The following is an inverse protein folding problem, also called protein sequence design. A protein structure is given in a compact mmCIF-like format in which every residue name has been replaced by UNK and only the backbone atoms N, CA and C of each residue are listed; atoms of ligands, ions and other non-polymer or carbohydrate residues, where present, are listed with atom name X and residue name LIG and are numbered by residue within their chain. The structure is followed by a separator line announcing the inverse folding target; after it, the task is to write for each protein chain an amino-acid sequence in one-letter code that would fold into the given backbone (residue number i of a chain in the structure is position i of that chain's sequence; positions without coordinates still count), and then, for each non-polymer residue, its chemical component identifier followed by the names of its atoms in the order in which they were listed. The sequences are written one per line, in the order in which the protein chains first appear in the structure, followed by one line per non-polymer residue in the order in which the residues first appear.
data_IF_606487587429
#
_entry.id   IF_606487587429
#
_cell.length_a   1.000
_cell.length_b   1.000
_cell.length_c   1.000
_cell.angle_alpha   90.00
_cell.angle_beta   90.00
_cell.angle_gamma   90.00
#
_symmetry.space_group_name_H-M   'P 1'
#
loop_
_entity.id
_entity.type
_entity.pdbx_description
1 polymer ?
2 non-polymer ?
3 non-polymer ?
4 water ?
#
# COMPACT_ATOMS: atom_id res chain seq x y z
N UNK A 10 -17.48 3.41 -7.68
CA UNK A 10 -16.58 4.58 -7.43
C UNK A 10 -15.11 4.15 -7.56
N UNK A 11 -14.65 3.29 -6.66
CA UNK A 11 -13.29 2.76 -6.72
C UNK A 11 -13.31 1.75 -7.88
N UNK A 12 -12.37 1.85 -8.83
CA UNK A 12 -12.46 0.99 -10.01
C UNK A 12 -12.20 -0.49 -9.77
N UNK A 13 -12.82 -1.33 -10.60
CA UNK A 13 -12.59 -2.76 -10.59
C UNK A 13 -11.23 -2.98 -11.24
N UNK A 14 -10.59 -4.11 -10.97
CA UNK A 14 -9.30 -4.42 -11.58
C UNK A 14 -9.42 -4.60 -13.09
N UNK A 15 -8.34 -4.32 -13.80
CA UNK A 15 -8.31 -4.47 -15.27
C UNK A 15 -7.87 -5.86 -15.73
N UNK A 16 -7.39 -6.70 -14.81
CA UNK A 16 -6.91 -8.04 -15.15
C UNK A 16 -8.01 -9.07 -15.30
N UNK A 17 -7.64 -10.29 -15.71
CA UNK A 17 -8.64 -11.35 -15.99
C UNK A 17 -9.28 -12.03 -14.77
N UNK A 18 -8.67 -11.94 -13.59
CA UNK A 18 -9.17 -12.63 -12.41
C UNK A 18 -10.12 -11.78 -11.56
N UNK A 19 -11.14 -12.44 -11.00
CA UNK A 19 -11.99 -11.83 -10.00
C UNK A 19 -11.14 -11.63 -8.75
N UNK A 20 -11.55 -10.74 -7.86
CA UNK A 20 -10.74 -10.41 -6.68
C UNK A 20 -11.48 -10.62 -5.37
N UNK A 21 -10.77 -11.23 -4.43
CA UNK A 21 -11.28 -11.44 -3.08
C UNK A 21 -10.54 -10.56 -2.10
N UNK A 22 -11.10 -10.41 -0.90
CA UNK A 22 -10.47 -9.61 0.16
C UNK A 22 -10.81 -10.15 1.54
N UNK A 23 -9.83 -10.12 2.44
CA UNK A 23 -10.05 -10.46 3.85
C UNK A 23 -9.04 -9.72 4.73
N UNK A 24 -9.19 -9.83 6.05
CA UNK A 24 -8.27 -9.21 7.01
C UNK A 24 -7.62 -10.28 7.87
N UNK A 25 -6.35 -10.08 8.20
CA UNK A 25 -5.60 -11.02 9.04
C UNK A 25 -4.86 -10.24 10.10
N UNK A 26 -5.07 -10.62 11.36
CA UNK A 26 -4.31 -10.07 12.47
C UNK A 26 -3.71 -11.25 13.24
N UNK A 27 -2.38 -11.32 13.29
CA UNK A 27 -1.66 -12.34 14.03
C UNK A 27 -0.24 -11.89 14.37
N UNK A 28 0.17 -11.88 15.65
CA UNK A 28 -0.69 -12.20 16.80
C UNK A 28 -1.66 -11.05 17.08
N UNK A 29 -2.42 -11.15 18.17
CA UNK A 29 -3.43 -10.16 18.58
C UNK A 29 -2.90 -8.86 19.20
N UNK A 30 -1.59 -8.80 19.49
CA UNK A 30 -1.02 -7.68 20.23
C UNK A 30 -0.65 -6.50 19.34
N UNK A 31 -0.25 -5.40 19.97
CA UNK A 31 0.24 -4.22 19.24
C UNK A 31 1.57 -4.47 18.48
N UNK A 32 2.26 -5.57 18.77
CA UNK A 32 3.47 -5.99 18.06
C UNK A 32 3.21 -7.04 16.98
N UNK A 33 1.98 -7.52 16.87
CA UNK A 33 1.62 -8.50 15.85
C UNK A 33 1.49 -7.84 14.48
N UNK A 34 1.22 -8.66 13.48
CA UNK A 34 0.96 -8.19 12.12
C UNK A 34 -0.53 -7.96 11.91
N UNK A 35 -0.87 -6.85 11.26
CA UNK A 35 -2.26 -6.56 10.86
C UNK A 35 -2.20 -6.20 9.38
N UNK A 36 -2.96 -6.91 8.57
CA UNK A 36 -2.97 -6.63 7.14
C UNK A 36 -4.31 -6.92 6.49
N UNK A 37 -4.56 -6.23 5.37
CA UNK A 37 -5.69 -6.51 4.50
C UNK A 37 -5.14 -7.22 3.28
N UNK A 38 -5.71 -8.38 2.97
CA UNK A 38 -5.25 -9.20 1.87
C UNK A 38 -6.17 -9.07 0.65
N UNK A 39 -5.61 -8.80 -0.51
CA UNK A 39 -6.32 -8.84 -1.79
C UNK A 39 -5.71 -10.01 -2.56
N UNK A 40 -6.55 -10.79 -3.22
CA UNK A 40 -6.08 -12.03 -3.87
C UNK A 40 -7.00 -12.45 -5.03
N UNK A 41 -6.48 -13.26 -5.98
CA UNK A 41 -7.34 -13.75 -7.05
C UNK A 41 -8.40 -14.69 -6.45
N UNK A 42 -9.66 -14.49 -6.80
CA UNK A 42 -10.78 -15.25 -6.20
C UNK A 42 -11.40 -16.28 -7.14
N UNK A 43 -11.86 -17.38 -6.54
CA UNK A 43 -12.53 -18.46 -7.26
C UNK A 43 -13.93 -18.00 -7.70
N UNK A 44 -14.60 -17.24 -6.83
CA UNK A 44 -15.98 -16.82 -7.03
C UNK A 44 -16.14 -15.30 -7.12
N UNK A 45 -17.27 -14.87 -7.67
CA UNK A 45 -17.56 -13.45 -7.87
C UNK A 45 -18.98 -13.05 -7.45
N UNK A 46 -19.58 -13.81 -6.54
CA UNK A 46 -20.96 -13.58 -6.11
C UNK A 46 -21.08 -13.25 -4.62
N UNK A 47 -19.99 -12.76 -4.01
CA UNK A 47 -20.01 -12.43 -2.58
C UNK A 47 -20.33 -10.95 -2.41
N UNK A 48 -20.59 -10.55 -1.16
CA UNK A 48 -20.81 -9.13 -0.85
C UNK A 48 -19.52 -8.36 -1.09
N UNK A 49 -19.64 -7.10 -1.50
CA UNK A 49 -18.47 -6.23 -1.68
C UNK A 49 -17.87 -5.88 -0.32
N UNK A 50 -16.59 -5.50 -0.33
CA UNK A 50 -15.84 -5.21 0.89
C UNK A 50 -16.12 -3.79 1.40
N UNK A 51 -16.41 -3.67 2.69
CA UNK A 51 -16.63 -2.36 3.34
C UNK A 51 -15.29 -1.61 3.33
N UNK A 52 -15.29 -0.39 2.80
CA UNK A 52 -14.06 0.38 2.55
C UNK A 52 -13.35 0.84 3.82
N UNK A 53 -14.06 1.55 4.69
CA UNK A 53 -13.53 2.02 5.98
C UNK A 53 -14.43 1.36 7.03
N UNK A 54 -13.97 0.23 7.63
CA UNK A 54 -14.87 -0.64 8.39
C UNK A 54 -15.20 -0.34 9.86
N UNK A 55 -14.64 0.72 10.43
CA UNK A 55 -14.92 1.08 11.83
C UNK A 55 -15.00 2.58 12.02
N UNK A 56 -15.90 3.01 12.90
CA UNK A 56 -16.10 4.43 13.20
C UNK A 56 -14.84 5.15 13.69
N UNK A 57 -13.98 4.42 14.39
CA UNK A 57 -12.75 4.99 14.96
C UNK A 57 -11.76 5.46 13.87
N UNK A 58 -11.79 4.84 12.68
CA UNK A 58 -10.95 5.31 11.56
C UNK A 58 -11.37 6.74 11.14
N UNK A 59 -12.66 7.04 11.19
CA UNK A 59 -13.15 8.37 10.88
C UNK A 59 -12.76 9.39 11.94
N UNK A 60 -12.82 9.02 13.22
CA UNK A 60 -12.34 9.90 14.29
C UNK A 60 -10.85 10.16 14.12
N UNK A 61 -10.10 9.12 13.78
CA UNK A 61 -8.67 9.25 13.49
C UNK A 61 -8.39 10.20 12.35
N UNK A 62 -9.15 10.08 11.26
CA UNK A 62 -9.02 10.98 10.11
C UNK A 62 -9.28 12.46 10.46
N UNK A 63 -10.26 12.70 11.33
CA UNK A 63 -10.56 14.07 11.76
C UNK A 63 -9.38 14.70 12.52
N UNK A 64 -8.74 13.93 13.39
CA UNK A 64 -7.54 14.38 14.10
C UNK A 64 -6.41 14.68 13.12
N UNK A 65 -6.21 13.78 12.15
CA UNK A 65 -5.18 13.94 11.10
C UNK A 65 -5.41 15.20 10.25
N UNK A 66 -6.66 15.47 9.88
CA UNK A 66 -7.01 16.67 9.11
C UNK A 66 -7.00 17.97 9.94
N UNK A 67 -6.97 17.86 11.28
CA UNK A 67 -6.87 19.01 12.18
C UNK A 67 -8.19 19.59 12.66
N UNK A 68 -9.28 18.84 12.48
CA UNK A 68 -10.62 19.27 12.88
C UNK A 68 -11.06 18.55 14.16
N UNK A 69 -12.18 19.00 14.72
CA UNK A 69 -12.74 18.40 15.94
C UNK A 69 -13.36 17.03 15.63
N UNK A 70 -13.35 16.15 16.63
CA UNK A 70 -13.90 14.77 16.53
C UNK A 70 -15.29 14.65 15.88
N UNK A 71 -16.12 15.67 16.05
CA UNK A 71 -17.46 15.74 15.43
C UNK A 71 -17.43 15.71 13.91
N UNK A 72 -16.37 16.25 13.30
CA UNK A 72 -16.16 16.14 11.85
C UNK A 72 -15.95 14.68 11.44
N UNK A 73 -15.40 13.87 12.34
CA UNK A 73 -15.29 12.42 12.15
C UNK A 73 -16.64 11.78 11.90
N UNK A 74 -17.65 12.16 12.70
CA UNK A 74 -19.02 11.67 12.52
C UNK A 74 -19.62 12.09 11.18
N UNK A 75 -19.25 13.28 10.71
CA UNK A 75 -19.68 13.77 9.39
C UNK A 75 -19.04 12.94 8.27
N UNK A 76 -17.73 12.70 8.39
CA UNK A 76 -17.03 11.84 7.41
C UNK A 76 -17.64 10.44 7.40
N UNK A 77 -17.99 9.92 8.58
CA UNK A 77 -18.64 8.62 8.70
C UNK A 77 -19.99 8.60 7.99
N UNK A 78 -20.78 9.65 8.16
CA UNK A 78 -22.08 9.77 7.47
C UNK A 78 -21.91 9.74 5.95
N UNK A 79 -20.91 10.45 5.45
CA UNK A 79 -20.66 10.54 4.00
C UNK A 79 -20.04 9.30 3.37
N UNK A 80 -19.10 8.66 4.08
CA UNK A 80 -18.31 7.55 3.54
C UNK A 80 -18.42 6.19 4.26
N UNK A 81 -19.13 6.14 5.39
CA UNK A 81 -19.23 4.92 6.21
C UNK A 81 -19.91 3.68 5.66
N UNK A 82 -20.69 3.83 4.58
CA UNK A 82 -21.35 2.69 3.93
C UNK A 82 -20.77 2.40 2.53
N UNK A 83 -19.70 3.10 2.16
CA UNK A 83 -19.05 2.91 0.87
C UNK A 83 -18.30 1.58 0.82
N UNK A 84 -18.32 0.93 -0.34
CA UNK A 84 -17.63 -0.35 -0.52
C UNK A 84 -16.57 -0.24 -1.60
N UNK A 85 -15.76 -1.28 -1.73
CA UNK A 85 -14.72 -1.36 -2.76
C UNK A 85 -14.94 -2.69 -3.48
N UNK A 86 -14.70 -2.75 -4.81
CA UNK A 86 -15.13 -3.96 -5.56
C UNK A 86 -14.22 -5.19 -5.39
N UNK A 87 -14.29 -5.80 -4.20
CA UNK A 87 -13.58 -7.03 -3.88
C UNK A 87 -14.54 -7.93 -3.13
N UNK A 88 -14.57 -9.20 -3.51
CA UNK A 88 -15.44 -10.19 -2.87
C UNK A 88 -14.96 -10.52 -1.45
N UNK A 89 -15.71 -10.03 -0.45
CA UNK A 89 -15.34 -10.21 0.97
C UNK A 89 -15.37 -11.69 1.35
N UNK A 90 -14.22 -12.19 1.83
CA UNK A 90 -14.06 -13.59 2.26
C UNK A 90 -14.32 -14.69 1.23
N UNK A 91 -14.15 -14.37 -0.05
CA UNK A 91 -14.33 -15.32 -1.14
C UNK A 91 -13.17 -16.33 -1.13
N UNK A 92 -13.43 -17.58 -1.57
CA UNK A 92 -12.32 -18.55 -1.64
C UNK A 92 -11.22 -18.12 -2.61
N UNK A 93 -9.97 -18.47 -2.29
CA UNK A 93 -8.83 -18.17 -3.15
C UNK A 93 -8.95 -18.99 -4.44
N UNK A 94 -8.55 -18.40 -5.56
CA UNK A 94 -8.53 -19.10 -6.85
C UNK A 94 -7.42 -20.14 -6.79
N UNK A 95 -7.77 -21.45 -6.84
CA UNK A 95 -6.76 -22.50 -6.67
C UNK A 95 -5.95 -22.79 -7.93
N UNK A 96 -4.94 -23.64 -7.78
CA UNK A 96 -4.16 -24.19 -8.89
C UNK A 96 -3.06 -23.35 -9.51
N UNK A 97 -2.50 -22.40 -8.76
CA UNK A 97 -1.43 -21.54 -9.27
C UNK A 97 -0.71 -20.81 -8.13
N UNK A 98 0.62 -20.70 -8.25
CA UNK A 98 1.43 -19.97 -7.26
C UNK A 98 1.49 -18.50 -7.68
N UNK A 99 1.06 -17.61 -6.79
CA UNK A 99 0.99 -16.17 -7.09
C UNK A 99 2.16 -15.39 -6.48
N UNK A 100 2.73 -14.43 -7.24
CA UNK A 100 3.74 -13.55 -6.60
C UNK A 100 3.10 -12.67 -5.53
N UNK A 101 3.93 -12.18 -4.59
CA UNK A 101 3.45 -11.44 -3.43
C UNK A 101 3.96 -10.00 -3.39
N UNK A 102 3.04 -9.08 -3.15
CA UNK A 102 3.36 -7.67 -2.93
C UNK A 102 2.98 -7.32 -1.49
N UNK A 103 3.90 -6.71 -0.77
CA UNK A 103 3.61 -6.14 0.55
C UNK A 103 3.49 -4.63 0.32
N UNK A 104 2.37 -4.05 0.75
CA UNK A 104 2.06 -2.64 0.51
C UNK A 104 2.06 -1.82 1.80
N UNK A 105 2.69 -0.64 1.75
CA UNK A 105 2.81 0.28 2.91
C UNK A 105 2.07 1.61 2.68
N UNK A 106 1.14 1.92 3.57
CA UNK A 106 0.33 3.14 3.46
C UNK A 106 1.05 4.42 3.89
N UNK A 107 0.48 5.55 3.51
CA UNK A 107 1.01 6.87 3.87
C UNK A 107 0.65 7.32 5.29
N UNK A 108 1.23 8.44 5.68
CA UNK A 108 0.94 9.15 6.93
C UNK A 108 -0.55 9.49 6.98
N UNK A 109 -1.22 9.14 8.07
CA UNK A 109 -2.65 9.42 8.23
C UNK A 109 -3.59 8.45 7.52
N UNK A 110 -3.04 7.47 6.80
CA UNK A 110 -3.85 6.46 6.13
C UNK A 110 -3.93 5.25 7.05
N UNK A 111 -4.38 4.12 6.49
CA UNK A 111 -4.44 2.84 7.18
C UNK A 111 -4.58 1.78 6.08
N UNK A 112 -4.76 0.51 6.43
CA UNK A 112 -4.65 -0.59 5.44
C UNK A 112 -5.62 -0.61 4.27
N UNK A 113 -6.79 0.00 4.44
CA UNK A 113 -7.88 -0.16 3.46
C UNK A 113 -7.96 0.90 2.37
N UNK A 114 -7.11 1.94 2.46
CA UNK A 114 -7.24 3.11 1.58
C UNK A 114 -6.48 3.05 0.26
N UNK A 115 -5.94 1.89 -0.09
CA UNK A 115 -5.25 1.73 -1.37
C UNK A 115 -5.77 0.49 -2.10
N UNK A 116 -7.09 0.29 -2.04
CA UNK A 116 -7.74 -0.84 -2.69
C UNK A 116 -7.75 -0.74 -4.22
N UNK A 117 -7.67 0.46 -4.78
CA UNK A 117 -7.63 0.59 -6.25
C UNK A 117 -6.37 -0.10 -6.77
N UNK A 118 -5.25 0.13 -6.10
CA UNK A 118 -3.98 -0.53 -6.42
C UNK A 118 -4.05 -2.02 -6.07
N UNK A 119 -4.46 -2.33 -4.83
CA UNK A 119 -4.56 -3.71 -4.35
C UNK A 119 -5.40 -4.61 -5.24
N UNK A 120 -6.58 -4.12 -5.59
CA UNK A 120 -7.54 -4.87 -6.42
C UNK A 120 -6.99 -5.08 -7.83
N UNK A 121 -6.37 -4.07 -8.41
CA UNK A 121 -5.84 -4.21 -9.78
C UNK A 121 -4.69 -5.21 -9.84
N UNK A 122 -3.77 -5.15 -8.87
CA UNK A 122 -2.68 -6.14 -8.77
C UNK A 122 -3.27 -7.55 -8.62
N UNK A 123 -4.23 -7.72 -7.72
CA UNK A 123 -4.87 -9.02 -7.52
C UNK A 123 -5.57 -9.53 -8.78
N UNK A 124 -6.21 -8.64 -9.53
CA UNK A 124 -6.89 -9.01 -10.77
C UNK A 124 -5.93 -9.56 -11.85
N UNK A 125 -4.64 -9.17 -11.77
CA UNK A 125 -3.58 -9.67 -12.65
C UNK A 125 -2.79 -10.87 -12.09
N UNK A 126 -3.25 -11.44 -10.97
CA UNK A 126 -2.64 -12.64 -10.40
C UNK A 126 -1.62 -12.45 -9.29
N UNK A 127 -1.73 -11.37 -8.53
CA UNK A 127 -0.86 -11.13 -7.37
C UNK A 127 -1.67 -11.34 -6.11
N UNK A 128 -1.00 -11.74 -5.04
CA UNK A 128 -1.57 -11.65 -3.70
C UNK A 128 -0.93 -10.37 -3.14
N UNK A 129 -1.77 -9.50 -2.55
CA UNK A 129 -1.31 -8.22 -2.02
C UNK A 129 -1.62 -8.15 -0.53
N UNK A 130 -0.58 -7.91 0.27
CA UNK A 130 -0.70 -7.78 1.71
C UNK A 130 -0.48 -6.31 2.08
N UNK A 131 -1.59 -5.60 2.33
CA UNK A 131 -1.55 -4.20 2.72
C UNK A 131 -1.47 -4.13 4.24
N UNK A 132 -0.28 -3.86 4.77
CA UNK A 132 -0.08 -3.82 6.23
C UNK A 132 -0.63 -2.54 6.85
N UNK A 133 -1.03 -2.64 8.11
CA UNK A 133 -1.50 -1.51 8.89
C UNK A 133 -0.44 -1.31 9.97
N UNK A 134 0.24 -0.17 9.91
CA UNK A 134 1.34 0.15 10.79
C UNK A 134 0.88 0.57 12.19
N UNK A 135 1.64 0.12 13.18
CA UNK A 135 1.40 0.44 14.59
C UNK A 135 2.48 1.41 15.13
N UNK A 136 3.02 2.24 14.24
CA UNK A 136 4.04 3.23 14.60
C UNK A 136 3.44 4.60 14.95
N UNK A 137 2.10 4.68 15.05
CA UNK A 137 1.35 5.92 15.25
C UNK A 137 1.39 6.88 14.04
N UNK A 138 1.72 6.36 12.86
CA UNK A 138 1.62 7.11 11.59
C UNK A 138 0.25 6.91 10.96
N UNK A 139 -0.46 5.84 11.32
CA UNK A 139 -1.83 5.64 10.85
C UNK A 139 -2.77 6.62 11.56
N UNK A 140 -3.79 7.10 10.85
CA UNK A 140 -4.86 7.92 11.48
C UNK A 140 -5.40 7.19 12.70
N UNK A 141 -5.63 5.89 12.51
CA UNK A 141 -6.02 5.01 13.59
C UNK A 141 -5.69 3.56 13.23
N UNK A 142 -5.52 2.75 14.26
CA UNK A 142 -5.38 1.30 14.13
C UNK A 142 -5.80 0.68 15.45
N UNK A 143 -5.96 -0.64 15.46
CA UNK A 143 -6.33 -1.33 16.70
C UNK A 143 -5.65 -2.66 16.88
N UNK A 144 -5.73 -3.13 18.12
CA UNK A 144 -5.14 -4.39 18.56
C UNK A 144 -5.87 -4.82 19.83
N UNK A 145 -5.41 -5.91 20.45
CA UNK A 145 -6.00 -6.41 21.69
C UNK A 145 -4.92 -6.51 22.77
N UNK A 146 -5.21 -6.00 23.97
CA UNK A 146 -4.21 -5.94 25.05
C UNK A 146 -3.71 -7.30 25.52
N UNK A 147 -4.59 -8.29 25.52
CA UNK A 147 -4.22 -9.64 25.90
C UNK A 147 -5.19 -10.67 25.29
N UNK A 148 -4.97 -11.94 25.59
CA UNK A 148 -5.76 -13.05 25.04
C UNK A 148 -7.26 -12.93 25.34
N UNK A 149 -7.60 -12.53 26.56
CA UNK A 149 -9.01 -12.35 26.97
C UNK A 149 -9.72 -11.31 26.09
N UNK A 150 -9.08 -10.15 25.94
CA UNK A 150 -9.64 -9.06 25.12
C UNK A 150 -9.88 -9.49 23.67
N UNK A 151 -8.96 -10.28 23.11
CA UNK A 151 -9.11 -10.81 21.74
C UNK A 151 -10.33 -11.74 21.62
N UNK A 152 -10.57 -12.57 22.62
CA UNK A 152 -11.74 -13.48 22.61
C UNK A 152 -13.07 -12.72 22.50
N UNK A 153 -13.25 -11.75 23.39
CA UNK A 153 -14.49 -10.96 23.42
C UNK A 153 -14.58 -9.83 22.39
N UNK A 154 -13.50 -9.54 21.67
CA UNK A 154 -13.48 -8.47 20.66
C UNK A 154 -13.46 -7.07 21.25
N UNK A 155 -12.76 -6.92 22.37
CA UNK A 155 -12.61 -5.63 23.04
C UNK A 155 -11.37 -4.95 22.45
N UNK A 156 -11.61 -4.05 21.49
CA UNK A 156 -10.53 -3.39 20.75
C UNK A 156 -9.91 -2.23 21.52
N UNK A 157 -8.58 -2.14 21.46
CA UNK A 157 -7.85 -0.98 21.95
C UNK A 157 -7.38 -0.21 20.73
N UNK A 158 -7.73 1.06 20.65
CA UNK A 158 -7.38 1.89 19.52
C UNK A 158 -6.14 2.73 19.80
N UNK A 159 -5.34 2.92 18.76
CA UNK A 159 -4.12 3.72 18.79
C UNK A 159 -4.26 4.77 17.71
N UNK A 160 -4.14 6.05 18.07
CA UNK A 160 -4.35 7.14 17.12
C UNK A 160 -3.05 7.83 16.73
N UNK A 161 -3.10 8.54 15.59
CA UNK A 161 -1.99 9.30 15.04
C UNK A 161 -1.32 10.19 16.08
N UNK A 162 0.02 10.18 16.07
CA UNK A 162 0.81 11.03 16.95
C UNK A 162 1.18 12.32 16.22
N UNK A 163 0.86 13.46 16.83
CA UNK A 163 1.24 14.78 16.30
C UNK A 163 2.62 15.10 16.86
N UNK A 164 3.52 15.58 16.00
CA UNK A 164 4.90 15.88 16.39
C UNK A 164 5.20 17.36 16.52
N UNK A 165 6.06 17.68 17.48
CA UNK A 165 6.60 19.02 17.64
C UNK A 165 7.69 19.13 16.58
N UNK A 166 7.93 20.35 16.10
CA UNK A 166 8.96 20.62 15.06
C UNK A 166 10.33 19.99 15.39
N UNK A 167 10.70 20.03 16.68
CA UNK A 167 11.95 19.46 17.18
C UNK A 167 12.02 17.93 17.14
N UNK A 168 10.86 17.26 17.24
CA UNK A 168 10.77 15.80 17.15
C UNK A 168 10.81 15.22 15.73
N UNK A 169 10.59 16.06 14.71
CA UNK A 169 10.41 15.58 13.32
C UNK A 169 11.45 14.58 12.82
N UNK A 170 12.71 15.00 12.81
CA UNK A 170 13.79 14.17 12.26
C UNK A 170 13.92 12.82 12.95
N UNK A 171 14.02 12.83 14.28
CA UNK A 171 14.23 11.61 15.04
C UNK A 171 13.04 10.66 15.03
N UNK A 172 11.84 11.18 15.25
CA UNK A 172 10.64 10.32 15.33
C UNK A 172 10.26 9.75 13.97
N UNK A 173 10.32 10.54 12.90
CA UNK A 173 10.02 10.02 11.55
C UNK A 173 10.97 8.88 11.17
N UNK A 174 12.23 8.99 11.55
CA UNK A 174 13.21 7.93 11.29
C UNK A 174 12.93 6.67 12.11
N UNK A 175 12.56 6.83 13.38
CA UNK A 175 12.17 5.68 14.22
C UNK A 175 10.95 4.97 13.62
N UNK A 176 10.00 5.78 13.14
CA UNK A 176 8.80 5.28 12.50
C UNK A 176 9.07 4.48 11.21
N UNK A 177 9.90 5.02 10.32
CA UNK A 177 10.22 4.31 9.06
C UNK A 177 10.94 2.99 9.33
N UNK A 178 11.77 2.95 10.37
CA UNK A 178 12.46 1.72 10.78
C UNK A 178 11.46 0.68 11.28
N UNK A 179 10.52 1.11 12.12
CA UNK A 179 9.45 0.20 12.63
C UNK A 179 8.58 -0.29 11.46
N UNK A 180 8.24 0.62 10.55
CA UNK A 180 7.48 0.27 9.34
C UNK A 180 8.18 -0.83 8.51
N UNK A 181 9.48 -0.67 8.34
CA UNK A 181 10.28 -1.69 7.64
C UNK A 181 10.21 -3.04 8.37
N UNK A 182 10.33 -3.02 9.69
CA UNK A 182 10.21 -4.25 10.48
C UNK A 182 8.83 -4.88 10.36
N UNK A 183 7.79 -4.05 10.35
CA UNK A 183 6.43 -4.53 10.13
C UNK A 183 6.25 -5.15 8.73
N UNK A 184 6.89 -4.58 7.71
CA UNK A 184 6.85 -5.18 6.37
C UNK A 184 7.53 -6.55 6.32
N UNK A 185 8.70 -6.65 6.95
CA UNK A 185 9.43 -7.92 7.04
C UNK A 185 8.64 -8.97 7.84
N UNK A 186 8.03 -8.55 8.94
CA UNK A 186 7.26 -9.45 9.78
C UNK A 186 6.03 -9.99 9.04
N UNK A 187 5.36 -9.11 8.30
CA UNK A 187 4.22 -9.53 7.46
C UNK A 187 4.64 -10.56 6.41
N UNK A 188 5.80 -10.34 5.77
CA UNK A 188 6.34 -11.30 4.78
C UNK A 188 6.59 -12.66 5.42
N UNK A 189 7.25 -12.65 6.59
CA UNK A 189 7.54 -13.89 7.32
C UNK A 189 6.25 -14.64 7.70
N UNK A 190 5.20 -13.90 8.07
CA UNK A 190 3.91 -14.52 8.42
C UNK A 190 3.27 -15.16 7.19
N UNK A 191 3.21 -14.44 6.07
CA UNK A 191 2.61 -14.97 4.84
C UNK A 191 3.38 -16.20 4.34
N UNK A 192 4.72 -16.13 4.36
CA UNK A 192 5.56 -17.26 3.93
C UNK A 192 5.36 -18.47 4.82
N UNK A 193 5.21 -18.26 6.13
CA UNK A 193 4.93 -19.37 7.06
C UNK A 193 3.55 -19.98 6.81
N UNK A 194 2.55 -19.14 6.55
CA UNK A 194 1.22 -19.62 6.19
C UNK A 194 1.28 -20.42 4.87
N UNK A 195 2.08 -19.95 3.92
CA UNK A 195 2.32 -20.66 2.65
C UNK A 195 2.91 -22.07 2.91
N UNK A 196 3.83 -22.16 3.87
CA UNK A 196 4.40 -23.45 4.28
C UNK A 196 3.62 -24.13 5.42
N UNK A 197 2.28 -24.02 5.38
CA UNK A 197 1.38 -24.74 6.29
C UNK A 197 1.32 -24.44 7.78
N UNK A 198 1.98 -23.37 8.24
CA UNK A 198 1.95 -23.00 9.66
C UNK A 198 0.51 -22.70 10.09
N UNK A 199 0.00 -23.35 11.14
CA UNK A 199 -1.35 -23.05 11.60
C UNK A 199 -1.36 -21.70 12.32
N UNK A 200 -2.30 -20.83 11.94
CA UNK A 200 -2.43 -19.50 12.54
C UNK A 200 -3.90 -19.27 12.93
N UNK A 201 -4.09 -18.77 14.15
CA UNK A 201 -5.40 -18.44 14.69
C UNK A 201 -5.60 -16.95 14.45
N UNK A 202 -6.37 -16.60 13.40
CA UNK A 202 -6.66 -15.20 13.11
C UNK A 202 -7.34 -14.58 14.32
N UNK A 203 -6.80 -13.47 14.83
CA UNK A 203 -7.36 -12.77 15.98
C UNK A 203 -8.75 -12.20 15.65
N UNK A 204 -9.00 -11.92 14.37
CA UNK A 204 -10.30 -11.51 13.89
C UNK A 204 -11.05 -12.78 13.50
N UNK A 205 -12.29 -12.91 13.95
CA UNK A 205 -13.10 -14.09 13.65
C UNK A 205 -13.83 -13.85 12.32
N UNK A 206 -13.21 -14.32 11.23
CA UNK A 206 -13.75 -14.13 9.88
C UNK A 206 -13.84 -15.46 9.17
N UNK A 207 -14.81 -15.60 8.28
CA UNK A 207 -15.04 -16.84 7.52
C UNK A 207 -14.13 -16.93 6.29
N UNK A 208 -12.82 -16.97 6.54
CA UNK A 208 -11.82 -17.21 5.51
C UNK A 208 -10.75 -18.08 6.17
N UNK A 209 -10.67 -19.33 5.73
CA UNK A 209 -9.71 -20.27 6.30
C UNK A 209 -8.33 -20.00 5.69
N UNK A 210 -7.36 -19.65 6.54
CA UNK A 210 -5.99 -19.35 6.09
C UNK A 210 -5.26 -20.56 5.49
N UNK A 211 -5.76 -21.77 5.74
CA UNK A 211 -5.22 -23.00 5.13
C UNK A 211 -5.25 -23.00 3.59
N UNK A 212 -6.17 -22.26 3.00
CA UNK A 212 -6.24 -22.08 1.53
C UNK A 212 -4.95 -21.50 0.93
N UNK A 213 -4.26 -20.68 1.70
CA UNK A 213 -3.02 -20.04 1.26
C UNK A 213 -1.79 -20.98 1.25
N UNK A 214 -1.93 -22.19 1.79
CA UNK A 214 -0.84 -23.17 1.74
C UNK A 214 -0.47 -23.44 0.28
N UNK A 215 0.83 -23.38 -0.01
CA UNK A 215 1.38 -23.59 -1.35
C UNK A 215 0.81 -22.67 -2.45
N UNK A 216 0.36 -21.47 -2.05
CA UNK A 216 -0.24 -20.51 -2.99
C UNK A 216 0.70 -19.35 -3.39
N UNK A 217 1.85 -19.23 -2.72
CA UNK A 217 2.80 -18.13 -2.95
C UNK A 217 4.01 -18.58 -3.77
N UNK A 218 4.39 -17.78 -4.77
CA UNK A 218 5.62 -18.00 -5.51
C UNK A 218 6.68 -17.34 -4.63
N UNK A 219 7.36 -18.19 -3.85
CA UNK A 219 8.19 -17.73 -2.72
C UNK A 219 9.38 -16.83 -3.05
N UNK A 220 9.88 -16.88 -4.28
CA UNK A 220 10.99 -16.00 -4.71
C UNK A 220 10.55 -14.69 -5.39
N UNK A 221 9.26 -14.59 -5.74
CA UNK A 221 8.72 -13.44 -6.46
C UNK A 221 7.98 -12.52 -5.49
N UNK A 222 8.78 -11.77 -4.73
CA UNK A 222 8.30 -10.89 -3.67
C UNK A 222 8.73 -9.45 -3.95
N UNK A 223 7.79 -8.51 -3.82
CA UNK A 223 8.07 -7.08 -4.01
C UNK A 223 7.43 -6.27 -2.89
N UNK A 224 7.94 -5.06 -2.67
CA UNK A 224 7.36 -4.13 -1.70
C UNK A 224 7.00 -2.82 -2.44
N UNK A 225 5.79 -2.32 -2.19
CA UNK A 225 5.25 -1.11 -2.83
C UNK A 225 4.64 -0.23 -1.74
N UNK A 226 4.66 1.09 -1.95
CA UNK A 226 4.11 2.01 -0.95
C UNK A 226 4.00 3.45 -1.41
N UNK A 227 3.11 4.18 -0.76
CA UNK A 227 2.82 5.57 -1.09
C UNK A 227 3.34 6.54 -0.03
N UNK A 228 4.11 7.54 -0.49
CA UNK A 228 4.55 8.66 0.35
C UNK A 228 5.41 8.20 1.53
N UNK A 229 4.92 8.24 2.78
CA UNK A 229 5.65 7.66 3.93
C UNK A 229 5.93 6.17 3.61
N UNK A 230 4.96 5.53 2.96
CA UNK A 230 5.12 4.16 2.47
C UNK A 230 6.19 3.96 1.40
N UNK A 231 6.46 4.99 0.60
CA UNK A 231 7.54 5.01 -0.39
C UNK A 231 8.91 4.98 0.29
N UNK A 232 9.07 5.77 1.36
CA UNK A 232 10.28 5.69 2.18
C UNK A 232 10.40 4.30 2.80
N UNK A 233 9.27 3.76 3.25
CA UNK A 233 9.21 2.42 3.84
C UNK A 233 9.73 1.36 2.85
N UNK A 234 9.37 1.48 1.57
CA UNK A 234 9.88 0.60 0.51
C UNK A 234 11.39 0.56 0.51
N UNK A 235 12.00 1.74 0.55
CA UNK A 235 13.47 1.89 0.46
C UNK A 235 14.17 1.36 1.71
N UNK A 236 13.64 1.70 2.89
CA UNK A 236 14.17 1.17 4.15
C UNK A 236 14.08 -0.36 4.16
N UNK A 237 12.91 -0.88 3.79
CA UNK A 237 12.66 -2.34 3.76
C UNK A 237 13.63 -3.07 2.82
N UNK A 238 13.81 -2.56 1.60
CA UNK A 238 14.75 -3.15 0.64
C UNK A 238 16.18 -3.22 1.21
N UNK A 239 16.62 -2.14 1.87
CA UNK A 239 17.97 -2.09 2.44
C UNK A 239 18.23 -3.10 3.55
N UNK A 240 17.19 -3.48 4.28
CA UNK A 240 17.35 -4.42 5.39
C UNK A 240 16.78 -5.83 5.17
N UNK A 241 16.09 -6.10 4.07
CA UNK A 241 15.50 -7.43 3.85
C UNK A 241 15.66 -7.82 2.37
N UNK A 242 16.64 -8.68 2.12
CA UNK A 242 16.94 -9.14 0.75
C UNK A 242 15.92 -10.11 0.16
N UNK A 243 14.96 -10.58 0.95
CA UNK A 243 13.88 -11.41 0.44
C UNK A 243 12.98 -10.63 -0.53
N UNK A 244 12.93 -9.30 -0.36
CA UNK A 244 12.25 -8.43 -1.32
C UNK A 244 13.15 -8.23 -2.53
N UNK A 245 12.66 -8.63 -3.69
CA UNK A 245 13.43 -8.62 -4.96
C UNK A 245 13.47 -7.27 -5.67
N UNK A 246 12.43 -6.46 -5.48
CA UNK A 246 12.40 -5.12 -6.05
C UNK A 246 11.36 -4.30 -5.32
N UNK A 247 11.39 -3.00 -5.54
CA UNK A 247 10.45 -2.08 -4.93
C UNK A 247 9.94 -1.01 -5.86
N UNK A 248 8.71 -0.55 -5.59
CA UNK A 248 8.11 0.55 -6.32
C UNK A 248 7.65 1.60 -5.30
N UNK A 249 8.20 2.80 -5.38
CA UNK A 249 7.88 3.89 -4.48
C UNK A 249 6.93 4.86 -5.20
N UNK A 250 5.71 4.99 -4.67
CA UNK A 250 4.71 5.86 -5.25
C UNK A 250 4.73 7.21 -4.54
N UNK A 251 5.28 8.22 -5.23
CA UNK A 251 5.38 9.59 -4.71
C UNK A 251 5.99 9.56 -3.31
N UNK A 252 7.18 8.95 -3.23
CA UNK A 252 7.87 8.75 -1.97
C UNK A 252 8.16 10.08 -1.26
N UNK A 253 8.02 10.06 0.05
CA UNK A 253 8.39 11.16 0.93
C UNK A 253 9.67 10.69 1.60
N UNK A 254 10.80 11.26 1.17
CA UNK A 254 12.13 10.76 1.52
C UNK A 254 12.67 11.23 2.88
N UNK A 255 12.04 12.24 3.48
CA UNK A 255 12.49 12.82 4.75
C UNK A 255 12.83 11.85 5.89
N UNK A 256 12.02 10.79 6.09
CA UNK A 256 12.32 9.89 7.22
C UNK A 256 13.59 9.04 7.14
N UNK A 257 14.15 8.88 5.94
CA UNK A 257 15.29 7.99 5.74
C UNK A 257 16.58 8.51 6.36
N UNK A 258 17.33 7.62 7.01
CA UNK A 258 18.63 7.96 7.56
C UNK A 258 19.65 8.07 6.43
N UNK A 259 20.75 8.79 6.66
CA UNK A 259 21.79 8.98 5.63
C UNK A 259 22.42 7.67 5.16
N UNK A 260 22.47 6.68 6.06
CA UNK A 260 23.08 5.38 5.76
C UNK A 260 22.40 4.51 4.70
N UNK A 261 21.08 4.64 4.55
CA UNK A 261 20.31 3.78 3.62
C UNK A 261 20.61 4.02 2.12
N UNK A 262 20.89 5.27 1.76
CA UNK A 262 21.03 5.67 0.33
C UNK A 262 21.98 4.82 -0.54
N UNK A 263 23.10 4.39 0.01
CA UNK A 263 24.07 3.57 -0.74
C UNK A 263 23.92 2.04 -0.56
N UNK A 264 22.91 1.57 0.17
CA UNK A 264 22.70 0.12 0.38
C UNK A 264 21.32 -0.40 -0.05
N UNK A 265 20.95 -0.10 -1.30
CA UNK A 265 19.71 -0.60 -1.90
C UNK A 265 20.12 -1.37 -3.17
N UNK A 266 20.51 -2.65 -3.03
CA UNK A 266 20.93 -3.39 -4.22
C UNK A 266 19.81 -3.73 -5.20
N UNK A 267 18.56 -3.80 -4.73
CA UNK A 267 17.45 -4.24 -5.57
C UNK A 267 16.99 -3.15 -6.57
N UNK A 268 16.38 -3.57 -7.69
CA UNK A 268 15.77 -2.59 -8.60
C UNK A 268 14.68 -1.76 -7.90
N UNK A 269 14.66 -0.46 -8.18
CA UNK A 269 13.74 0.49 -7.54
C UNK A 269 13.14 1.42 -8.59
N UNK A 270 11.81 1.57 -8.56
CA UNK A 270 11.04 2.36 -9.51
C UNK A 270 10.32 3.48 -8.74
N UNK A 271 10.61 4.74 -9.09
CA UNK A 271 9.93 5.90 -8.52
C UNK A 271 8.81 6.33 -9.49
N UNK A 272 7.56 6.30 -9.03
CA UNK A 272 6.42 6.84 -9.80
C UNK A 272 5.92 8.07 -9.04
N UNK A 273 6.10 9.26 -9.63
CA UNK A 273 5.79 10.52 -8.97
C UNK A 273 4.57 11.24 -9.55
N UNK A 274 3.97 12.10 -8.73
CA UNK A 274 2.92 12.99 -9.20
C UNK A 274 3.62 14.26 -9.66
N UNK A 275 2.98 15.01 -10.56
CA UNK A 275 3.57 16.25 -11.06
C UNK A 275 3.67 17.32 -9.99
N UNK A 276 2.63 17.48 -9.18
CA UNK A 276 2.53 18.60 -8.25
C UNK A 276 3.06 18.41 -6.82
N UNK A 277 3.28 17.17 -6.38
CA UNK A 277 3.80 16.95 -5.03
C UNK A 277 5.30 17.22 -4.89
N UNK A 278 6.09 16.79 -5.86
CA UNK A 278 7.55 16.76 -5.72
C UNK A 278 8.21 18.13 -5.61
N UNK A 279 9.38 18.13 -4.97
CA UNK A 279 10.20 19.34 -4.76
C UNK A 279 11.68 18.96 -4.78
N UNK A 280 12.58 19.95 -5.02
CA UNK A 280 14.02 19.68 -5.13
C UNK A 280 14.65 18.82 -4.02
N UNK A 281 14.44 19.19 -2.75
CA UNK A 281 15.02 18.42 -1.62
C UNK A 281 14.66 16.94 -1.69
N UNK A 282 13.40 16.66 -2.05
CA UNK A 282 12.91 15.29 -2.18
C UNK A 282 13.53 14.58 -3.39
N UNK A 283 13.56 15.27 -4.52
CA UNK A 283 14.15 14.71 -5.76
C UNK A 283 15.64 14.42 -5.58
N UNK A 284 16.36 15.33 -4.90
CA UNK A 284 17.78 15.14 -4.60
C UNK A 284 18.00 13.85 -3.79
N UNK A 285 17.15 13.62 -2.80
CA UNK A 285 17.22 12.39 -2.00
C UNK A 285 16.96 11.14 -2.87
N UNK A 286 16.00 11.20 -3.79
CA UNK A 286 15.77 10.09 -4.73
C UNK A 286 17.01 9.84 -5.59
N UNK A 287 17.64 10.92 -6.05
CA UNK A 287 18.87 10.82 -6.87
C UNK A 287 20.05 10.22 -6.11
N UNK A 288 20.10 10.40 -4.78
CA UNK A 288 21.13 9.74 -3.96
C UNK A 288 21.03 8.21 -3.96
N UNK A 289 19.88 7.65 -4.31
CA UNK A 289 19.72 6.20 -4.42
C UNK A 289 20.32 5.63 -5.71
N UNK A 290 20.66 6.49 -6.68
CA UNK A 290 21.19 6.06 -7.98
C UNK A 290 22.68 5.70 -7.89
N UNK A 291 23.08 4.74 -8.72
CA UNK A 291 24.47 4.30 -8.81
C UNK A 291 24.64 3.52 -10.11
N UNK A 292 25.82 3.59 -10.77
CA UNK A 292 25.98 2.89 -12.07
C UNK A 292 25.66 1.39 -12.07
N UNK A 293 25.93 0.71 -10.95
CA UNK A 293 25.67 -0.73 -10.85
C UNK A 293 24.22 -1.12 -10.48
N UNK A 294 23.36 -0.15 -10.14
CA UNK A 294 21.99 -0.44 -9.70
C UNK A 294 20.93 -0.01 -10.70
N UNK A 295 19.86 -0.80 -10.77
CA UNK A 295 18.74 -0.55 -11.68
C UNK A 295 17.77 0.45 -11.06
N UNK A 296 17.57 1.57 -11.73
CA UNK A 296 16.69 2.64 -11.26
C UNK A 296 15.86 3.21 -12.39
N UNK A 297 14.58 3.46 -12.11
CA UNK A 297 13.67 4.10 -13.07
C UNK A 297 12.84 5.15 -12.35
N UNK A 298 12.41 6.16 -13.10
CA UNK A 298 11.58 7.24 -12.57
C UNK A 298 10.67 7.79 -13.67
N UNK A 299 9.39 7.97 -13.33
CA UNK A 299 8.43 8.63 -14.21
C UNK A 299 7.55 9.58 -13.40
N UNK A 300 6.96 10.54 -14.10
CA UNK A 300 6.05 11.51 -13.50
C UNK A 300 4.76 11.53 -14.32
N UNK A 301 3.63 11.43 -13.63
CA UNK A 301 2.31 11.42 -14.27
C UNK A 301 1.88 12.89 -14.44
N UNK A 302 1.69 13.33 -15.69
CA UNK A 302 1.27 14.71 -15.98
C UNK A 302 -0.09 15.02 -15.38
N UNK A 303 -0.21 16.20 -14.79
CA UNK A 303 -1.48 16.68 -14.22
C UNK A 303 -1.94 16.02 -12.93
N UNK A 304 -1.10 15.16 -12.34
CA UNK A 304 -1.50 14.42 -11.15
C UNK A 304 -1.04 15.09 -9.87
N UNK A 305 -1.74 14.74 -8.79
CA UNK A 305 -1.46 15.24 -7.46
C UNK A 305 -1.17 14.05 -6.54
N UNK A 306 -0.66 14.35 -5.35
CA UNK A 306 -0.26 13.35 -4.34
C UNK A 306 -1.35 12.32 -4.04
N UNK A 307 -2.61 12.76 -4.01
CA UNK A 307 -3.74 11.90 -3.70
C UNK A 307 -4.23 10.98 -4.82
N UNK A 308 -3.70 11.13 -6.05
CA UNK A 308 -4.06 10.22 -7.14
C UNK A 308 -3.71 8.74 -6.87
N UNK A 309 -2.79 8.47 -5.94
CA UNK A 309 -2.39 7.10 -5.60
C UNK A 309 -3.27 6.43 -4.54
N UNK A 310 -4.05 7.23 -3.79
CA UNK A 310 -4.92 6.72 -2.74
C UNK A 310 -6.40 6.73 -3.17
N UNK A 311 -7.22 5.97 -2.44
CA UNK A 311 -8.63 5.73 -2.81
C UNK A 311 -9.58 6.93 -2.73
N UNK A 312 -9.26 7.95 -1.93
CA UNK A 312 -10.12 9.12 -1.79
C UNK A 312 -10.24 9.93 -3.09
N UNK A 313 -9.33 9.72 -4.04
CA UNK A 313 -9.41 10.32 -5.38
C UNK A 313 -10.65 9.85 -6.17
N UNK A 314 -11.22 8.70 -5.77
CA UNK A 314 -12.43 8.16 -6.38
C UNK A 314 -13.69 8.36 -5.53
N UNK A 315 -13.55 8.90 -4.32
CA UNK A 315 -14.66 8.96 -3.36
C UNK A 315 -15.62 10.14 -3.50
N UNK A 316 -15.22 11.17 -4.25
CA UNK A 316 -16.08 12.35 -4.49
C UNK A 316 -16.14 12.67 -5.99
N UNK A 317 -17.01 13.60 -6.34
CA UNK A 317 -17.12 14.10 -7.72
C UNK A 317 -15.95 15.01 -8.05
N UNK A 318 -15.88 15.43 -9.31
CA UNK A 318 -14.75 16.24 -9.81
C UNK A 318 -14.58 17.59 -9.12
N UNK A 319 -15.68 18.32 -8.92
CA UNK A 319 -15.60 19.67 -8.32
C UNK A 319 -15.18 19.62 -6.85
N UNK A 320 -15.86 18.80 -6.06
CA UNK A 320 -15.51 18.62 -4.64
C UNK A 320 -14.12 17.97 -4.51
N UNK A 321 -13.77 17.11 -5.46
CA UNK A 321 -12.46 16.45 -5.48
C UNK A 321 -11.30 17.41 -5.72
N UNK A 322 -11.44 18.26 -6.73
CA UNK A 322 -10.39 19.23 -7.08
C UNK A 322 -10.20 20.28 -5.97
N UNK A 323 -11.29 20.63 -5.27
CA UNK A 323 -11.24 21.57 -4.13
C UNK A 323 -10.51 21.00 -2.93
N UNK A 324 -10.80 19.74 -2.59
CA UNK A 324 -10.16 19.04 -1.45
C UNK A 324 -8.73 18.50 -1.71
N UNK A 325 -8.18 18.76 -2.90
CA UNK A 325 -6.86 18.26 -3.33
C UNK A 325 -6.82 16.74 -3.55
N UNK A 326 -7.99 16.12 -3.77
CA UNK A 326 -8.11 14.68 -3.97
C UNK A 326 -7.93 14.29 -5.44
N UNK A 327 -8.16 15.23 -6.36
CA UNK A 327 -8.00 15.00 -7.79
C UNK A 327 -7.09 16.06 -8.40
N UNK A 328 -6.47 15.72 -9.52
CA UNK A 328 -5.62 16.66 -10.27
C UNK A 328 -6.31 17.02 -11.57
N UNK A 329 -5.53 17.56 -12.51
CA UNK A 329 -6.05 17.92 -13.84
C UNK A 329 -6.38 16.67 -14.66
N UNK A 330 -5.56 15.63 -14.48
CA UNK A 330 -5.76 14.34 -15.12
C UNK A 330 -6.97 13.59 -14.51
N UNK A 331 -7.60 12.73 -15.31
CA UNK A 331 -8.67 11.86 -14.82
C UNK A 331 -8.06 10.83 -13.84
N UNK A 332 -8.73 10.59 -12.72
CA UNK A 332 -8.23 9.66 -11.69
C UNK A 332 -8.06 8.23 -12.19
N UNK A 333 -9.01 7.74 -12.97
CA UNK A 333 -8.92 6.39 -13.55
C UNK A 333 -7.76 6.28 -14.52
N UNK A 334 -7.56 7.32 -15.33
CA UNK A 334 -6.43 7.38 -16.25
C UNK A 334 -5.10 7.37 -15.48
N UNK A 335 -5.00 8.20 -14.44
CA UNK A 335 -3.77 8.27 -13.63
C UNK A 335 -3.41 6.95 -12.96
N UNK A 336 -4.39 6.31 -12.30
CA UNK A 336 -4.14 5.04 -11.61
C UNK A 336 -3.81 3.91 -12.61
N UNK A 337 -4.48 3.89 -13.76
CA UNK A 337 -4.17 2.91 -14.82
C UNK A 337 -2.70 3.00 -15.24
N UNK A 338 -2.19 4.23 -15.42
CA UNK A 338 -0.78 4.43 -15.80
C UNK A 338 0.17 3.92 -14.71
N UNK A 339 -0.09 4.30 -13.46
CA UNK A 339 0.73 3.84 -12.34
C UNK A 339 0.70 2.31 -12.20
N UNK A 340 -0.51 1.74 -12.25
CA UNK A 340 -0.70 0.28 -12.12
C UNK A 340 -0.09 -0.51 -13.27
N UNK A 341 -0.30 -0.07 -14.51
CA UNK A 341 0.23 -0.77 -15.69
C UNK A 341 1.75 -0.68 -15.78
N UNK A 342 2.31 0.48 -15.47
CA UNK A 342 3.77 0.65 -15.40
C UNK A 342 4.36 -0.21 -14.27
N UNK A 343 3.65 -0.30 -13.14
CA UNK A 343 4.07 -1.15 -12.03
C UNK A 343 4.13 -2.63 -12.44
N UNK A 344 3.09 -3.10 -13.13
CA UNK A 344 3.04 -4.49 -13.63
C UNK A 344 4.22 -4.82 -14.56
N UNK A 345 4.54 -3.90 -15.46
CA UNK A 345 5.68 -4.09 -16.38
C UNK A 345 7.01 -4.19 -15.61
N UNK A 346 7.19 -3.31 -14.62
CA UNK A 346 8.40 -3.31 -13.80
C UNK A 346 8.49 -4.60 -12.97
N UNK A 347 7.36 -5.01 -12.40
CA UNK A 347 7.31 -6.25 -11.61
C UNK A 347 7.65 -7.48 -12.47
N UNK A 348 7.06 -7.59 -13.66
CA UNK A 348 7.36 -8.72 -14.57
C UNK A 348 8.85 -8.83 -14.89
N UNK A 349 9.47 -7.67 -15.14
CA UNK A 349 10.87 -7.59 -15.51
C UNK A 349 11.82 -7.99 -14.38
N UNK A 350 11.53 -7.54 -13.16
CA UNK A 350 12.44 -7.79 -12.04
C UNK A 350 12.07 -8.93 -11.11
N UNK A 351 10.87 -9.48 -11.26
CA UNK A 351 10.49 -10.74 -10.61
C UNK A 351 10.57 -11.92 -11.58
N UNK A 352 10.75 -11.66 -12.87
CA UNK A 352 10.85 -12.71 -13.88
C UNK A 352 9.54 -13.45 -14.11
N UNK A 353 8.46 -12.69 -14.26
CA UNK A 353 7.13 -13.26 -14.47
C UNK A 353 6.91 -13.62 -15.94
N UNK A 354 6.14 -14.68 -16.19
CA UNK A 354 5.84 -15.17 -17.53
C UNK A 354 4.41 -14.80 -17.91
N UNK A 355 4.15 -13.49 -17.90
CA UNK A 355 2.84 -12.93 -18.22
C UNK A 355 3.02 -11.99 -19.41
N UNK A 356 1.98 -11.23 -19.73
CA UNK A 356 2.00 -10.28 -20.84
C UNK A 356 2.12 -8.82 -20.39
N UNK A 357 2.67 -8.58 -19.18
CA UNK A 357 2.79 -7.22 -18.65
C UNK A 357 3.85 -6.39 -19.37
N UNK A 358 4.77 -7.06 -20.07
CA UNK A 358 5.75 -6.37 -20.92
C UNK A 358 5.14 -5.54 -22.07
N UNK A 359 3.84 -5.71 -22.32
CA UNK A 359 3.10 -4.82 -23.23
C UNK A 359 3.10 -3.36 -22.75
N UNK A 360 3.33 -3.14 -21.45
CA UNK A 360 3.42 -1.79 -20.89
C UNK A 360 4.86 -1.32 -20.59
N UNK A 361 5.87 -1.94 -21.21
CA UNK A 361 7.29 -1.55 -21.00
C UNK A 361 7.58 -0.09 -21.35
N UNK A 362 6.90 0.44 -22.35
CA UNK A 362 7.03 1.84 -22.76
C UNK A 362 6.73 2.82 -21.60
N UNK A 363 5.78 2.45 -20.74
CA UNK A 363 5.41 3.27 -19.58
C UNK A 363 6.52 3.41 -18.54
N UNK A 364 7.40 2.40 -18.43
CA UNK A 364 8.56 2.46 -17.53
C UNK A 364 9.53 3.58 -17.95
N UNK A 365 9.61 3.85 -19.25
CA UNK A 365 10.46 4.93 -19.80
C UNK A 365 9.72 6.27 -19.90
N UNK A 366 8.46 6.33 -19.44
CA UNK A 366 7.66 7.54 -19.51
C UNK A 366 7.21 7.90 -20.93
N UNK A 367 7.16 6.90 -21.82
CA UNK A 367 6.79 7.09 -23.24
C UNK A 367 5.27 6.94 -23.40
N UNK A 368 4.57 8.05 -23.12
CA UNK A 368 3.11 8.13 -23.18
C UNK A 368 2.76 9.61 -23.11
N UNK A 369 1.64 10.00 -23.72
CA UNK A 369 1.24 11.41 -23.74
C UNK A 369 1.00 12.02 -22.34
N UNK A 370 0.56 11.21 -21.39
CA UNK A 370 0.35 11.66 -19.99
C UNK A 370 1.52 11.32 -19.03
N UNK A 371 2.68 10.96 -19.57
CA UNK A 371 3.86 10.69 -18.75
C UNK A 371 5.03 11.59 -19.12
N UNK A 372 5.87 11.86 -18.13
CA UNK A 372 7.11 12.60 -18.30
C UNK A 372 8.23 11.65 -17.91
N UNK A 373 9.19 11.40 -18.83
CA UNK A 373 10.37 10.62 -18.44
C UNK A 373 11.14 11.32 -17.32
N UNK A 374 11.54 10.58 -16.29
CA UNK A 374 12.24 11.16 -15.16
C UNK A 374 11.34 12.09 -14.38
N UNK A 375 11.78 13.33 -14.20
CA UNK A 375 11.06 14.33 -13.42
C UNK A 375 11.01 15.72 -14.05
N UNK A 376 9.94 16.46 -13.72
CA UNK A 376 9.77 17.86 -14.12
C UNK A 376 10.49 18.85 -13.19
N UNK A 377 11.03 18.35 -12.07
CA UNK A 377 11.69 19.20 -11.07
C UNK A 377 13.15 19.43 -11.43
N UNK A 378 13.59 20.68 -11.36
CA UNK A 378 14.96 21.07 -11.65
C UNK A 378 15.81 20.97 -10.37
N UNK A 379 16.97 20.31 -10.46
CA UNK A 379 17.92 20.17 -9.36
C UNK A 379 19.35 20.34 -9.86
X LIG B 1 0.10 17.40 -4.71
X LIG C 1 12.91 21.97 -1.79
X LIG D 1 -1.80 15.68 4.08
X LIG D 1 0.78 10.73 3.23
X LIG D 1 -1.54 17.59 5.68
X LIG D 1 -2.19 16.24 5.39
X LIG D 1 -2.58 16.14 2.94
X LIG D 1 -4.04 15.65 2.91
X LIG D 1 -4.99 15.93 1.71
X LIG D 1 -4.46 14.16 2.79
X LIG D 1 -7.65 13.31 3.07
X LIG D 1 -9.98 13.94 2.95
X LIG D 1 -8.24 15.54 2.46
X LIG D 1 -0.32 14.24 2.72
X LIG D 1 1.92 13.26 3.16
X LIG D 1 2.65 14.57 3.15
X LIG D 1 4.11 12.69 3.81
X LIG D 1 2.12 10.89 3.55
X LIG D 1 -1.92 9.82 2.77
X LIG D 1 -7.47 9.44 3.62
X LIG D 1 -6.11 9.49 3.41
X LIG D 1 -5.31 9.76 4.48
X LIG D 1 -3.94 9.84 4.27
X LIG D 1 -5.63 9.29 2.15
X LIG D 1 -4.25 9.36 1.95
X LIG D 1 -3.40 9.65 3.01
X LIG D 1 -1.64 11.63 2.66
X LIG D 1 0.07 11.79 2.96
X LIG D 1 2.78 9.90 3.87
X LIG D 1 2.71 12.22 3.51
X LIG D 1 4.09 14.17 3.44
X LIG D 1 0.56 13.09 2.93
X LIG D 1 -0.74 14.83 4.07
X LIG D 1 -0.14 14.51 5.09
X LIG D 1 -1.93 18.18 6.96
X LIG D 1 -3.36 18.31 7.33
X LIG D 1 -4.21 18.97 6.26
X LIG D 1 -1.01 17.93 8.08
X LIG D 1 -1.08 16.55 8.66
X LIG D 1 -5.26 15.84 3.83
X LIG D 1 -5.78 14.97 2.65
X LIG D 1 -7.25 14.59 2.71
X LIG D 1 -9.59 15.22 2.58
X LIG D 1 -11.44 13.60 3.09
X LIG D 1 -11.99 13.32 1.91
X LIG D 1 -11.65 12.53 3.86
X LIG D 1 -12.14 14.58 3.63
X LIG D 1 -8.99 12.98 3.20
#
# INVERSE_FOLDING_TARGET
MAAASFGQTKIPRGNGPYSVGCTDLMFDHTNKGTFLRLYYPSQDNDRLDTLWIPNKEYFWGLSKFLGTHWLMGNILRLLFGSMTTPANWNSPLRPGEKYPLVVFSHGLGAFRTLYSAIGIDLASHGFIVAAVEHRDRSASATYYFKDQSAAEIGDKSWLYLRTLKQEEETHIRNEQVRQRAKECSQALSLILDIDHGKPVKNALDLKFDMEQLKDSIDREKIAVIGHSFGGATVIQTLSEDQRFRCGIALDAWMFPLGDEVYSRIPQPLFFINSEYFQYPANIIKMKKCYSPDKERKMITIRGSVHQNFADFTFATGKIIGHMLKLKGDIDSNVAIDLSNKASLAFLQKHLGLHKDFDQWDCLIEGDDENLIPGTNINTTNQHHHHHH
CL CL
CL CL
71H N1 N3 C4 C5 C6 C7 C8 C10 C13 C15 C17 C20 C21 C22 C24 C26 C28 F3 C32 C31 C30 C33 C34 C29 S C27 O1 C25 C23 N2 C19 O N C2 C3 C1 C C11 C9 C12 C16 C18 F2 F1 F C14
#
